data_IF_935512545270
#
_entry.id   IF_935512545270
#
_cell.length_a   1.000
_cell.length_b   1.000
_cell.length_c   1.000
_cell.angle_alpha   90.00
_cell.angle_beta   90.00
_cell.angle_gamma   90.00
#
_symmetry.space_group_name_H-M   'P 1'
#
loop_
_entity.id
_entity.type
_entity.pdbx_description
1 polymer ?
2 non-polymer ?
3 water ?
#
# COMPACT_ATOMS: atom_id res chain seq x y z
N UNK A 6 32.83 -0.09 -1.10
CA UNK A 6 32.38 0.42 0.24
C UNK A 6 31.08 1.24 0.12
N UNK A 7 30.02 0.74 0.76
CA UNK A 7 28.69 1.37 0.70
C UNK A 7 28.61 2.66 1.48
N UNK A 8 28.26 3.74 0.80
CA UNK A 8 28.15 5.04 1.44
C UNK A 8 26.73 5.53 1.61
N UNK A 9 26.29 5.60 2.88
CA UNK A 9 24.96 6.08 3.15
C UNK A 9 24.83 7.51 2.68
N UNK A 10 23.77 7.78 1.91
CA UNK A 10 23.49 9.11 1.37
C UNK A 10 22.19 9.59 2.00
N UNK A 11 22.09 10.91 2.21
CA UNK A 11 20.92 11.53 2.81
C UNK A 11 20.22 12.32 1.72
N UNK A 12 20.92 12.48 0.60
CA UNK A 12 20.34 13.23 -0.54
C UNK A 12 21.00 12.77 -1.85
N UNK A 13 20.30 13.04 -2.97
CA UNK A 13 20.76 12.60 -4.32
C UNK A 13 20.66 13.70 -5.38
N UNK A 14 21.61 13.73 -6.30
CA UNK A 14 21.51 14.74 -7.36
C UNK A 14 20.43 14.34 -8.34
N UNK A 15 20.09 15.25 -9.25
CA UNK A 15 19.07 14.97 -10.25
C UNK A 15 19.42 13.77 -11.14
N UNK A 16 20.70 13.66 -11.51
CA UNK A 16 21.21 12.57 -12.35
C UNK A 16 21.09 11.27 -11.60
N UNK A 17 21.46 11.30 -10.31
CA UNK A 17 21.42 10.07 -9.51
C UNK A 17 19.99 9.60 -9.37
N UNK A 18 19.09 10.56 -9.23
CA UNK A 18 17.66 10.25 -9.11
C UNK A 18 17.19 9.61 -10.42
N UNK A 19 17.60 10.19 -11.53
CA UNK A 19 17.23 9.60 -12.82
C UNK A 19 17.85 8.20 -12.91
N UNK A 20 19.05 7.99 -12.37
CA UNK A 20 19.70 6.67 -12.47
C UNK A 20 18.95 5.66 -11.63
N UNK A 21 18.42 6.06 -10.48
CA UNK A 21 17.66 5.10 -9.66
C UNK A 21 16.33 4.77 -10.36
N UNK A 22 15.64 5.79 -10.89
CA UNK A 22 14.35 5.51 -11.56
C UNK A 22 14.59 4.58 -12.76
N UNK A 23 15.73 4.74 -13.42
CA UNK A 23 16.03 3.86 -14.57
C UNK A 23 16.20 2.43 -14.11
N UNK A 24 16.86 2.24 -12.98
CA UNK A 24 17.09 0.90 -12.45
C UNK A 24 15.73 0.28 -12.06
N UNK A 25 14.87 1.06 -11.42
CA UNK A 25 13.58 0.56 -10.99
C UNK A 25 12.73 0.17 -12.19
N UNK A 26 12.66 1.07 -13.18
CA UNK A 26 11.87 0.79 -14.38
C UNK A 26 12.38 -0.47 -15.14
N UNK A 27 13.71 -0.60 -15.21
CA UNK A 27 14.30 -1.74 -15.90
C UNK A 27 13.91 -3.05 -15.20
N UNK A 28 13.87 -2.97 -13.87
CA UNK A 28 13.59 -4.13 -13.06
C UNK A 28 12.12 -4.55 -13.14
N UNK A 29 11.24 -3.56 -13.19
CA UNK A 29 9.79 -3.84 -13.27
C UNK A 29 9.53 -4.58 -14.57
N UNK A 30 10.20 -4.11 -15.63
CA UNK A 30 9.98 -4.73 -16.94
C UNK A 30 10.29 -6.23 -16.95
N UNK A 31 11.33 -6.64 -16.25
CA UNK A 31 11.75 -8.03 -16.19
C UNK A 31 11.00 -8.83 -15.14
N UNK A 32 10.90 -8.27 -13.93
CA UNK A 32 10.22 -8.97 -12.84
C UNK A 32 8.70 -8.94 -12.91
N UNK A 33 8.13 -7.94 -13.60
CA UNK A 33 6.68 -7.87 -13.70
C UNK A 33 6.05 -7.16 -12.51
N UNK A 34 6.87 -6.83 -11.50
CA UNK A 34 6.42 -6.16 -10.25
C UNK A 34 7.45 -5.06 -9.97
N UNK A 35 7.02 -3.86 -9.55
CA UNK A 35 8.00 -2.82 -9.25
C UNK A 35 8.75 -3.22 -7.93
N UNK A 36 10.09 -3.14 -7.95
CA UNK A 36 10.84 -3.57 -6.76
C UNK A 36 10.77 -2.72 -5.51
N UNK A 37 10.50 -1.45 -5.68
CA UNK A 37 10.33 -0.51 -4.55
C UNK A 37 9.01 0.20 -4.85
N UNK A 38 8.37 0.72 -3.80
CA UNK A 38 7.09 1.38 -3.94
C UNK A 38 7.10 2.80 -4.40
N UNK A 39 5.89 3.30 -4.60
CA UNK A 39 5.75 4.65 -5.07
C UNK A 39 6.21 5.70 -4.10
N UNK A 40 6.07 5.45 -2.82
CA UNK A 40 6.54 6.48 -1.91
C UNK A 40 8.09 6.54 -1.95
N UNK A 41 8.75 5.38 -2.08
CA UNK A 41 10.22 5.39 -2.16
C UNK A 41 10.59 6.25 -3.32
N UNK A 42 9.87 6.12 -4.45
CA UNK A 42 10.22 6.95 -5.57
C UNK A 42 10.04 8.43 -5.26
N UNK A 43 9.01 8.79 -4.47
CA UNK A 43 8.80 10.21 -4.11
C UNK A 43 9.91 10.70 -3.16
N UNK A 44 10.55 9.77 -2.46
CA UNK A 44 11.59 10.17 -1.52
C UNK A 44 12.90 10.46 -2.24
N UNK A 45 13.04 10.04 -3.52
CA UNK A 45 14.35 10.30 -4.20
C UNK A 45 14.75 11.79 -4.27
N UNK A 46 13.72 12.64 -4.37
CA UNK A 46 14.01 14.04 -4.49
C UNK A 46 13.96 14.79 -3.19
N UNK A 47 13.90 14.06 -2.07
CA UNK A 47 13.82 14.70 -0.78
C UNK A 47 15.02 14.35 0.09
N UNK A 48 15.15 15.00 1.25
CA UNK A 48 16.30 14.69 2.12
C UNK A 48 15.84 14.04 3.43
N UNK A 49 14.75 13.28 3.38
CA UNK A 49 14.11 12.65 4.54
C UNK A 49 14.50 11.20 4.83
N UNK A 50 15.17 10.55 3.87
CA UNK A 50 15.56 9.15 4.03
C UNK A 50 17.01 8.93 3.73
N UNK A 51 17.44 7.67 3.82
CA UNK A 51 18.83 7.38 3.55
C UNK A 51 18.91 6.36 2.41
N UNK A 52 20.00 6.44 1.65
CA UNK A 52 20.08 5.61 0.47
C UNK A 52 21.45 4.95 0.23
N UNK A 53 21.43 3.87 -0.52
CA UNK A 53 22.69 3.23 -0.95
C UNK A 53 22.56 3.13 -2.50
N UNK A 54 23.58 3.58 -3.23
CA UNK A 54 23.65 3.46 -4.69
C UNK A 54 24.93 2.66 -5.03
N UNK A 55 24.75 1.55 -5.73
CA UNK A 55 25.91 0.73 -6.11
C UNK A 55 26.11 1.00 -7.59
N UNK A 56 27.28 1.58 -7.88
CA UNK A 56 27.62 1.94 -9.26
C UNK A 56 28.15 0.78 -10.02
N UNK A 57 28.02 0.90 -11.34
CA UNK A 57 28.54 -0.11 -12.24
C UNK A 57 30.07 0.01 -12.30
N UNK A 58 30.68 -0.85 -13.13
CA UNK A 58 32.15 -0.99 -13.28
C UNK A 58 32.91 0.10 -14.01
N UNK A 59 32.29 0.67 -15.04
CA UNK A 59 32.97 1.68 -15.81
C UNK A 59 32.33 3.03 -15.56
N UNK A 60 33.10 4.12 -15.74
CA UNK A 60 32.54 5.45 -15.50
C UNK A 60 31.45 5.77 -16.55
N UNK A 61 30.62 6.74 -16.20
CA UNK A 61 29.55 7.16 -17.08
C UNK A 61 28.40 6.15 -17.18
N UNK A 62 28.41 5.08 -16.40
CA UNK A 62 27.34 4.09 -16.53
C UNK A 62 26.16 4.11 -15.59
N UNK A 63 25.19 3.21 -15.78
CA UNK A 63 24.01 3.19 -14.90
C UNK A 63 24.35 2.51 -13.54
N UNK A 64 23.46 2.65 -12.57
CA UNK A 64 23.72 1.97 -11.32
C UNK A 64 23.20 0.53 -11.33
N UNK A 65 23.72 -0.32 -10.48
CA UNK A 65 23.30 -1.73 -10.47
C UNK A 65 22.56 -2.14 -9.20
N UNK A 66 22.58 -1.27 -8.20
CA UNK A 66 21.91 -1.62 -6.95
C UNK A 66 21.47 -0.36 -6.24
N UNK A 67 20.37 -0.51 -5.51
CA UNK A 67 19.80 0.61 -4.79
C UNK A 67 19.00 0.13 -3.58
N UNK A 68 19.20 0.83 -2.46
CA UNK A 68 18.44 0.54 -1.25
C UNK A 68 17.99 1.89 -0.64
N UNK A 69 16.73 1.96 -0.15
CA UNK A 69 16.24 3.12 0.53
C UNK A 69 15.92 2.68 1.97
N UNK A 70 16.27 3.53 2.95
CA UNK A 70 15.94 3.20 4.36
C UNK A 70 15.12 4.38 4.84
N UNK A 71 13.86 4.13 5.16
CA UNK A 71 12.93 5.16 5.61
C UNK A 71 12.74 4.99 7.09
N UNK A 72 12.88 6.12 7.80
CA UNK A 72 12.72 6.08 9.26
C UNK A 72 11.33 5.64 9.66
N UNK A 73 11.21 5.09 10.88
CA UNK A 73 9.94 4.61 11.46
C UNK A 73 8.90 5.77 11.66
N UNK A 77 8.55 1.36 16.06
CA UNK A 77 9.09 0.22 15.34
C UNK A 77 10.41 0.48 14.64
N UNK A 78 10.82 -0.47 13.81
CA UNK A 78 12.03 -0.32 13.06
C UNK A 78 11.81 0.43 11.74
N UNK A 79 12.92 0.86 11.16
CA UNK A 79 12.95 1.54 9.87
C UNK A 79 12.53 0.47 8.85
N UNK A 80 12.25 0.93 7.63
CA UNK A 80 11.82 0.02 6.57
C UNK A 80 12.77 0.22 5.40
N UNK A 81 13.33 -0.88 4.91
CA UNK A 81 14.21 -0.82 3.78
C UNK A 81 13.52 -1.42 2.52
N UNK A 82 13.81 -0.82 1.36
CA UNK A 82 13.31 -1.38 0.09
C UNK A 82 14.62 -1.39 -0.77
N UNK A 83 14.82 -2.49 -1.53
CA UNK A 83 16.06 -2.56 -2.30
C UNK A 83 15.86 -3.31 -3.59
N UNK A 84 16.80 -3.07 -4.51
CA UNK A 84 16.68 -3.68 -5.81
C UNK A 84 18.10 -3.84 -6.40
N UNK A 85 18.33 -4.99 -7.01
CA UNK A 85 19.57 -5.20 -7.76
C UNK A 85 19.09 -5.45 -9.21
N UNK A 86 19.77 -4.86 -10.18
CA UNK A 86 19.40 -5.00 -11.58
C UNK A 86 19.37 -6.48 -11.94
N UNK A 87 18.37 -6.92 -12.71
CA UNK A 87 18.28 -8.32 -13.12
C UNK A 87 19.58 -8.91 -13.69
N UNK A 88 20.34 -8.09 -14.39
CA UNK A 88 21.60 -8.54 -15.02
C UNK A 88 22.76 -8.63 -14.08
N UNK A 89 22.61 -8.11 -12.86
CA UNK A 89 23.67 -8.08 -11.86
C UNK A 89 23.35 -8.91 -10.59
N UNK A 90 22.32 -9.76 -10.66
CA UNK A 90 21.96 -10.56 -9.52
C UNK A 90 22.92 -11.75 -9.30
N UNK A 91 22.76 -12.40 -8.15
CA UNK A 91 23.56 -13.57 -7.75
C UNK A 91 25.04 -13.26 -7.68
N UNK A 92 25.35 -12.04 -7.30
CA UNK A 92 26.75 -11.64 -7.16
C UNK A 92 26.99 -11.05 -5.79
N UNK A 93 26.02 -11.21 -4.88
CA UNK A 93 26.20 -10.68 -3.53
C UNK A 93 25.86 -9.24 -3.24
N UNK A 94 25.39 -8.49 -4.23
CA UNK A 94 25.06 -7.08 -4.02
C UNK A 94 23.87 -6.87 -3.08
N UNK A 95 22.81 -7.64 -3.29
CA UNK A 95 21.63 -7.50 -2.44
C UNK A 95 22.02 -7.84 -0.99
N UNK A 96 22.76 -8.93 -0.84
CA UNK A 96 23.21 -9.38 0.49
C UNK A 96 24.04 -8.26 1.15
N UNK A 97 24.92 -7.64 0.38
CA UNK A 97 25.74 -6.56 0.97
C UNK A 97 24.94 -5.33 1.40
N UNK A 98 23.99 -4.91 0.58
CA UNK A 98 23.19 -3.77 0.96
C UNK A 98 22.31 -4.16 2.17
N UNK A 99 21.76 -5.38 2.15
CA UNK A 99 20.86 -5.78 3.25
C UNK A 99 21.64 -5.84 4.59
N UNK A 100 22.81 -6.47 4.54
CA UNK A 100 23.63 -6.57 5.77
C UNK A 100 23.99 -5.16 6.21
N UNK A 101 24.24 -4.25 5.27
CA UNK A 101 24.54 -2.85 5.69
C UNK A 101 23.36 -2.20 6.40
N UNK A 102 22.14 -2.45 5.92
CA UNK A 102 20.98 -1.88 6.61
C UNK A 102 20.86 -2.53 8.01
N UNK A 103 21.04 -3.86 8.12
CA UNK A 103 20.88 -4.52 9.43
C UNK A 103 21.93 -4.02 10.41
N UNK A 104 23.15 -3.82 9.93
CA UNK A 104 24.20 -3.36 10.85
C UNK A 104 23.83 -1.97 11.34
N UNK A 105 23.41 -1.13 10.42
CA UNK A 105 23.02 0.25 10.71
C UNK A 105 21.84 0.42 11.66
N UNK A 106 20.87 -0.49 11.55
CA UNK A 106 19.71 -0.41 12.41
C UNK A 106 19.75 -1.39 13.56
N UNK A 107 20.93 -1.91 13.85
CA UNK A 107 20.98 -2.82 14.98
C UNK A 107 20.11 -4.05 14.85
N UNK A 108 19.88 -4.49 13.60
CA UNK A 108 19.11 -5.69 13.33
C UNK A 108 17.61 -5.48 13.42
N UNK A 109 17.19 -4.23 13.60
CA UNK A 109 15.79 -3.84 13.76
C UNK A 109 15.00 -3.51 12.51
N UNK A 110 15.65 -3.03 11.45
CA UNK A 110 14.83 -2.67 10.27
C UNK A 110 14.18 -3.87 9.60
N UNK A 111 13.08 -3.59 8.87
CA UNK A 111 12.45 -4.65 8.11
C UNK A 111 12.76 -4.40 6.63
N UNK A 112 12.41 -5.36 5.77
CA UNK A 112 12.64 -5.23 4.33
C UNK A 112 11.35 -5.57 3.61
N UNK A 113 10.88 -4.76 2.64
CA UNK A 113 9.68 -5.14 1.94
C UNK A 113 10.02 -5.99 0.71
N UNK A 114 9.23 -7.03 0.40
CA UNK A 114 9.47 -7.80 -0.78
C UNK A 114 8.12 -7.66 -1.52
N UNK A 115 8.07 -6.81 -2.53
CA UNK A 115 6.84 -6.64 -3.27
C UNK A 115 6.60 -7.87 -4.13
N UNK A 116 5.41 -8.47 -3.96
CA UNK A 116 5.08 -9.67 -4.69
C UNK A 116 5.72 -10.93 -4.13
N UNK A 117 6.58 -10.79 -3.11
CA UNK A 117 7.23 -11.95 -2.47
C UNK A 117 7.73 -12.92 -3.56
N UNK A 118 8.61 -12.39 -4.42
CA UNK A 118 9.10 -13.17 -5.57
C UNK A 118 10.18 -14.19 -5.13
N UNK A 119 10.43 -15.20 -5.96
CA UNK A 119 11.38 -16.23 -5.58
C UNK A 119 12.75 -15.67 -5.13
N UNK A 120 13.34 -14.75 -5.91
CA UNK A 120 14.65 -14.24 -5.45
C UNK A 120 14.64 -13.65 -4.03
N UNK A 121 13.67 -12.76 -3.74
CA UNK A 121 13.55 -12.18 -2.37
C UNK A 121 13.35 -13.29 -1.33
N UNK A 122 12.49 -14.26 -1.60
CA UNK A 122 12.27 -15.29 -0.59
C UNK A 122 13.57 -16.03 -0.27
N UNK A 123 14.30 -16.40 -1.32
CA UNK A 123 15.60 -17.10 -1.18
C UNK A 123 16.62 -16.24 -0.49
N UNK A 124 16.66 -14.95 -0.85
CA UNK A 124 17.62 -14.01 -0.24
C UNK A 124 17.30 -13.83 1.22
N UNK A 125 15.99 -13.81 1.54
CA UNK A 125 15.61 -13.69 2.93
C UNK A 125 16.12 -14.93 3.65
N UNK A 126 15.90 -16.09 3.05
CA UNK A 126 16.32 -17.35 3.65
C UNK A 126 17.81 -17.34 3.90
N UNK A 127 18.55 -16.85 2.90
CA UNK A 127 20.01 -16.83 2.99
C UNK A 127 20.50 -15.89 4.06
N UNK A 128 19.77 -14.84 4.29
CA UNK A 128 20.13 -13.89 5.31
C UNK A 128 19.58 -14.28 6.70
N UNK A 129 18.92 -15.42 6.81
CA UNK A 129 18.37 -15.76 8.13
C UNK A 129 17.19 -14.91 8.64
N UNK A 130 16.46 -14.30 7.69
CA UNK A 130 15.32 -13.48 8.05
C UNK A 130 14.08 -14.32 7.91
N UNK A 131 12.99 -13.87 8.54
CA UNK A 131 11.71 -14.53 8.40
C UNK A 131 10.65 -13.46 8.12
N UNK A 132 9.57 -13.90 7.50
CA UNK A 132 8.46 -13.03 7.23
C UNK A 132 7.72 -12.70 8.54
N UNK A 133 7.46 -11.43 8.77
CA UNK A 133 6.79 -10.99 9.98
C UNK A 133 5.47 -10.28 9.70
N UNK A 134 5.24 -9.95 8.44
CA UNK A 134 4.00 -9.31 8.01
C UNK A 134 3.75 -9.72 6.58
N UNK A 135 2.46 -9.92 6.24
CA UNK A 135 2.09 -10.21 4.88
C UNK A 135 0.93 -9.24 4.59
N UNK A 136 1.07 -8.41 3.56
CA UNK A 136 0.01 -7.45 3.17
C UNK A 136 -0.53 -8.07 1.89
N UNK A 137 -1.78 -8.51 1.91
CA UNK A 137 -2.34 -9.18 0.74
C UNK A 137 -3.07 -8.23 -0.22
N UNK A 138 -2.73 -8.27 -1.51
CA UNK A 138 -3.49 -7.49 -2.49
C UNK A 138 -4.52 -8.50 -2.98
N UNK A 139 -5.82 -8.20 -2.83
CA UNK A 139 -6.88 -9.06 -3.35
C UNK A 139 -7.56 -8.33 -4.49
N UNK A 140 -8.07 -9.06 -5.50
CA UNK A 140 -8.82 -8.39 -6.58
C UNK A 140 -10.05 -9.18 -6.91
N UNK A 141 -11.00 -8.55 -7.63
CA UNK A 141 -12.13 -9.30 -8.17
C UNK A 141 -12.55 -8.55 -9.45
N UNK A 142 -13.10 -9.29 -10.40
CA UNK A 142 -13.53 -8.65 -11.66
C UNK A 142 -14.68 -7.71 -11.47
N UNK A 143 -14.84 -6.78 -12.42
CA UNK A 143 -15.93 -5.84 -12.41
C UNK A 143 -17.18 -6.44 -13.08
N UNK A 144 -17.21 -7.76 -13.19
CA UNK A 144 -18.34 -8.49 -13.74
C UNK A 144 -18.94 -9.37 -12.67
N UNK A 145 -20.16 -9.84 -12.91
CA UNK A 145 -20.83 -10.72 -11.97
C UNK A 145 -20.56 -10.23 -10.57
N UNK A 146 -20.87 -8.96 -10.37
CA UNK A 146 -20.64 -8.37 -9.07
C UNK A 146 -21.79 -8.59 -8.08
N UNK A 147 -21.50 -8.42 -6.77
CA UNK A 147 -22.56 -8.60 -5.76
C UNK A 147 -23.67 -7.48 -5.74
N UNK A 148 -24.76 -7.76 -5.03
CA UNK A 148 -25.89 -6.83 -4.88
C UNK A 148 -25.93 -6.44 -3.41
N UNK A 149 -25.97 -5.14 -3.10
CA UNK A 149 -25.99 -4.86 -1.66
C UNK A 149 -27.34 -5.09 -0.90
N UNK A 150 -27.24 -5.51 0.35
CA UNK A 150 -28.45 -5.67 1.16
C UNK A 150 -28.47 -4.49 2.13
N UNK A 151 -29.41 -3.58 1.94
CA UNK A 151 -29.52 -2.45 2.84
C UNK A 151 -30.59 -2.72 3.92
N UNK A 152 -30.16 -2.86 5.18
CA UNK A 152 -31.01 -3.14 6.35
C UNK A 152 -31.78 -1.89 6.66
N UNK A 153 -33.06 -1.97 7.05
CA UNK A 153 -33.61 -0.67 7.29
C UNK A 153 -33.05 -0.15 8.58
N UNK A 154 -33.17 1.16 8.74
CA UNK A 154 -32.61 1.83 9.89
C UNK A 154 -31.27 2.40 9.43
N UNK A 155 -30.97 2.24 8.15
CA UNK A 155 -29.72 2.71 7.55
C UNK A 155 -29.95 3.45 6.23
N UNK A 156 -29.24 4.57 6.03
CA UNK A 156 -29.43 5.29 4.79
C UNK A 156 -28.04 5.54 4.27
N UNK A 157 -27.90 5.42 2.96
CA UNK A 157 -26.60 5.58 2.32
C UNK A 157 -26.51 6.90 1.52
N UNK A 158 -25.38 7.59 1.62
CA UNK A 158 -25.22 8.78 0.78
C UNK A 158 -23.72 9.06 0.61
N UNK A 159 -23.37 9.97 -0.32
CA UNK A 159 -21.93 10.25 -0.44
C UNK A 159 -21.51 11.37 0.48
N UNK A 160 -20.20 11.51 0.59
CA UNK A 160 -19.54 12.54 1.43
C UNK A 160 -20.03 13.94 1.00
N UNK A 161 -20.38 14.80 1.96
CA UNK A 161 -20.94 16.14 1.61
C UNK A 161 -19.96 17.26 1.87
N UNK A 162 -18.71 16.89 2.11
CA UNK A 162 -17.67 17.89 2.36
C UNK A 162 -17.26 18.03 3.84
N UNK A 163 -16.68 19.17 4.21
CA UNK A 163 -16.22 19.37 5.58
C UNK A 163 -17.31 19.17 6.66
N UNK A 164 -18.59 19.29 6.32
CA UNK A 164 -19.69 19.07 7.26
C UNK A 164 -19.56 17.63 7.83
N UNK A 165 -19.10 16.70 6.99
CA UNK A 165 -19.00 15.30 7.45
C UNK A 165 -17.69 14.89 8.11
N UNK A 166 -16.72 15.79 8.18
CA UNK A 166 -15.38 15.43 8.66
C UNK A 166 -15.33 14.99 10.09
N UNK A 167 -16.12 15.65 10.95
CA UNK A 167 -16.05 15.28 12.39
C UNK A 167 -16.44 13.81 12.57
N UNK A 168 -17.55 13.44 11.99
CA UNK A 168 -18.03 12.04 12.06
C UNK A 168 -17.08 11.09 11.36
N UNK A 169 -16.59 11.47 10.17
CA UNK A 169 -15.66 10.63 9.46
C UNK A 169 -14.43 10.35 10.25
N UNK A 170 -13.85 11.37 10.90
CA UNK A 170 -12.66 11.12 11.70
C UNK A 170 -13.00 10.28 12.94
N UNK A 171 -14.14 10.55 13.54
CA UNK A 171 -14.57 9.81 14.73
C UNK A 171 -14.64 8.30 14.38
N UNK A 172 -15.38 8.00 13.32
CA UNK A 172 -15.55 6.60 12.90
C UNK A 172 -14.24 5.96 12.46
N UNK A 173 -13.48 6.66 11.61
CA UNK A 173 -12.19 6.14 11.22
C UNK A 173 -11.31 5.79 12.43
N UNK A 174 -11.21 6.77 13.34
CA UNK A 174 -10.40 6.56 14.52
C UNK A 174 -10.96 5.52 15.53
N UNK A 175 -12.28 5.29 15.57
CA UNK A 175 -12.86 4.28 16.50
C UNK A 175 -12.58 2.87 15.86
N UNK A 176 -12.88 2.75 14.56
CA UNK A 176 -12.56 1.46 13.87
C UNK A 176 -11.09 1.06 13.83
N UNK A 177 -10.21 2.04 13.59
CA UNK A 177 -8.83 1.76 13.46
C UNK A 177 -8.08 2.10 14.71
N UNK A 178 -8.77 2.04 15.86
CA UNK A 178 -8.08 2.39 17.11
C UNK A 178 -6.91 1.44 17.33
N UNK A 179 -5.73 2.05 17.58
CA UNK A 179 -4.50 1.30 17.74
C UNK A 179 -3.76 0.92 16.44
N UNK A 180 -4.27 1.34 15.28
CA UNK A 180 -3.65 1.03 14.00
C UNK A 180 -2.58 2.09 13.75
N UNK A 181 -1.35 1.63 13.53
CA UNK A 181 -0.17 2.44 13.28
C UNK A 181 -0.38 3.62 12.38
N UNK A 182 -0.87 3.36 11.18
CA UNK A 182 -1.03 4.44 10.22
C UNK A 182 -2.43 4.97 9.94
N UNK A 183 -3.46 4.15 10.12
CA UNK A 183 -4.81 4.58 9.80
C UNK A 183 -5.55 5.14 10.97
N UNK A 184 -5.06 4.88 12.17
CA UNK A 184 -5.73 5.41 13.35
C UNK A 184 -5.26 6.82 13.68
N UNK A 185 -5.96 7.47 14.62
CA UNK A 185 -5.56 8.79 15.07
C UNK A 185 -5.44 9.85 14.00
N UNK A 186 -6.34 9.82 13.02
CA UNK A 186 -6.31 10.84 11.98
C UNK A 186 -6.89 12.18 12.46
N UNK A 187 -6.56 13.22 11.70
CA UNK A 187 -7.06 14.56 11.91
C UNK A 187 -7.41 15.15 10.54
N UNK A 188 -7.89 16.39 10.53
CA UNK A 188 -8.28 17.08 9.30
C UNK A 188 -7.10 17.18 8.35
N UNK A 189 -5.90 17.06 8.92
CA UNK A 189 -4.69 17.16 8.14
C UNK A 189 -4.56 16.00 7.18
N UNK A 190 -4.85 14.79 7.65
CA UNK A 190 -4.80 13.65 6.76
C UNK A 190 -5.88 13.72 5.71
N UNK A 191 -7.08 14.15 6.09
CA UNK A 191 -8.14 14.28 5.10
C UNK A 191 -7.76 15.29 4.06
N UNK A 192 -7.29 16.46 4.51
CA UNK A 192 -6.95 17.51 3.54
C UNK A 192 -5.89 17.07 2.59
N UNK A 193 -4.94 16.27 3.06
CA UNK A 193 -3.88 15.83 2.16
C UNK A 193 -4.41 14.94 1.06
N UNK A 194 -5.35 14.07 1.41
CA UNK A 194 -5.95 13.18 0.42
C UNK A 194 -6.91 13.86 -0.52
N UNK A 195 -7.69 14.84 -0.03
CA UNK A 195 -8.63 15.58 -0.85
C UNK A 195 -7.89 16.45 -1.86
N UNK A 196 -6.63 16.68 -1.55
CA UNK A 196 -5.75 17.48 -2.39
C UNK A 196 -5.13 16.68 -3.54
N UNK A 197 -5.27 15.34 -3.50
CA UNK A 197 -4.71 14.51 -4.55
C UNK A 197 -5.69 14.49 -5.73
N UNK A 198 -5.16 14.38 -6.97
CA UNK A 198 -6.00 14.40 -8.15
C UNK A 198 -7.01 13.27 -8.24
N UNK A 199 -6.73 12.18 -7.55
CA UNK A 199 -7.65 11.04 -7.62
C UNK A 199 -8.87 11.25 -6.73
N UNK A 200 -8.79 12.16 -5.74
CA UNK A 200 -9.97 12.30 -4.86
C UNK A 200 -11.26 12.59 -5.59
N UNK A 201 -12.34 11.94 -5.16
CA UNK A 201 -13.63 12.20 -5.75
C UNK A 201 -14.56 12.13 -4.58
N UNK A 202 -15.20 13.25 -4.18
CA UNK A 202 -16.11 13.14 -3.01
C UNK A 202 -17.27 12.17 -3.17
N UNK A 203 -17.69 11.94 -4.43
CA UNK A 203 -18.73 10.98 -4.66
C UNK A 203 -18.25 9.55 -4.60
N UNK A 204 -16.95 9.35 -4.45
CA UNK A 204 -16.40 8.02 -4.29
C UNK A 204 -16.26 7.63 -2.80
N UNK A 205 -16.59 8.56 -1.91
CA UNK A 205 -16.53 8.28 -0.47
C UNK A 205 -18.00 8.09 -0.03
N UNK A 206 -18.33 6.83 0.21
CA UNK A 206 -19.67 6.40 0.55
C UNK A 206 -19.84 6.29 2.09
N UNK A 207 -20.96 6.81 2.56
CA UNK A 207 -21.26 6.87 4.01
C UNK A 207 -22.58 6.22 4.34
N UNK A 208 -22.63 5.47 5.45
CA UNK A 208 -23.91 4.90 5.87
C UNK A 208 -24.21 5.52 7.25
N UNK A 209 -25.45 6.00 7.36
CA UNK A 209 -25.93 6.65 8.58
C UNK A 209 -27.19 5.93 9.10
N UNK A 210 -27.37 6.04 10.38
CA UNK A 210 -28.52 5.46 11.01
C UNK A 210 -29.67 6.37 10.62
N UNK A 211 -30.87 5.83 10.65
CA UNK A 211 -32.07 6.53 10.27
C UNK A 211 -33.06 6.16 11.37
N UNK A 218 -28.85 11.28 12.38
CA UNK A 218 -28.25 9.97 12.59
C UNK A 218 -26.71 10.04 12.65
N UNK A 219 -26.11 9.16 13.44
CA UNK A 219 -24.67 9.10 13.56
C UNK A 219 -24.13 8.30 12.36
N UNK A 220 -22.88 8.60 11.98
CA UNK A 220 -22.24 7.85 10.90
C UNK A 220 -21.99 6.46 11.50
N UNK A 221 -22.32 5.45 10.75
CA UNK A 221 -22.12 4.03 11.15
C UNK A 221 -20.86 3.44 10.49
N UNK A 222 -20.51 3.93 9.29
CA UNK A 222 -19.37 3.36 8.61
C UNK A 222 -19.14 4.07 7.31
N UNK A 223 -18.01 3.80 6.68
CA UNK A 223 -17.72 4.46 5.38
C UNK A 223 -16.86 3.60 4.52
N UNK A 224 -16.95 3.83 3.20
CA UNK A 224 -16.12 3.09 2.25
C UNK A 224 -15.58 4.15 1.29
N UNK A 225 -14.28 4.38 1.41
CA UNK A 225 -13.59 5.34 0.55
C UNK A 225 -13.05 4.54 -0.63
N UNK A 226 -13.60 4.82 -1.84
CA UNK A 226 -13.13 4.15 -3.07
C UNK A 226 -12.14 5.08 -3.81
N UNK A 227 -11.35 4.50 -4.69
CA UNK A 227 -10.33 5.30 -5.36
C UNK A 227 -10.05 4.79 -6.75
N UNK A 228 -10.11 5.72 -7.72
CA UNK A 228 -9.75 5.42 -9.09
C UNK A 228 -8.55 6.36 -9.33
N UNK A 229 -7.40 5.78 -9.67
CA UNK A 229 -6.22 6.62 -9.92
C UNK A 229 -6.14 6.91 -11.43
N UNK A 230 -5.96 8.19 -11.82
CA UNK A 230 -5.88 8.55 -13.24
C UNK A 230 -4.80 7.80 -13.98
N UNK A 231 -3.75 7.35 -13.30
CA UNK A 231 -2.72 6.69 -14.07
C UNK A 231 -2.83 5.18 -14.17
N UNK A 232 -3.89 4.59 -13.62
CA UNK A 232 -4.12 3.13 -13.70
C UNK A 232 -5.54 2.89 -14.17
N UNK A 233 -5.79 3.06 -15.48
CA UNK A 233 -7.11 2.86 -16.10
C UNK A 233 -7.68 1.48 -15.85
N UNK A 234 -9.01 1.42 -15.76
CA UNK A 234 -9.70 0.17 -15.59
C UNK A 234 -9.55 -0.47 -14.22
N UNK A 235 -8.93 0.23 -13.27
CA UNK A 235 -8.81 -0.35 -11.94
C UNK A 235 -9.42 0.54 -10.90
N UNK A 236 -10.15 -0.06 -9.94
CA UNK A 236 -10.68 0.71 -8.84
C UNK A 236 -10.16 0.11 -7.56
N UNK A 237 -10.10 0.90 -6.50
CA UNK A 237 -9.57 0.36 -5.24
C UNK A 237 -10.53 0.59 -4.04
N UNK A 238 -10.60 -0.43 -3.16
CA UNK A 238 -11.34 -0.29 -1.89
C UNK A 238 -10.19 0.32 -1.09
N UNK A 239 -10.17 1.66 -0.98
CA UNK A 239 -9.02 2.38 -0.37
C UNK A 239 -9.04 2.34 1.20
N UNK A 240 -10.18 2.67 1.78
CA UNK A 240 -10.37 2.53 3.25
C UNK A 240 -11.82 2.16 3.52
N UNK A 241 -12.00 1.07 4.29
CA UNK A 241 -13.33 0.62 4.69
C UNK A 241 -13.25 0.63 6.24
N UNK A 242 -14.22 1.26 6.90
CA UNK A 242 -14.26 1.26 8.37
C UNK A 242 -15.68 1.35 8.87
N UNK A 243 -16.00 0.53 9.90
CA UNK A 243 -17.33 0.55 10.52
C UNK A 243 -17.09 0.84 12.00
N UNK A 244 -17.86 1.78 12.53
CA UNK A 244 -17.74 2.11 13.97
C UNK A 244 -17.97 0.79 14.74
N UNK A 245 -17.12 0.48 15.70
CA UNK A 245 -17.30 -0.77 16.50
C UNK A 245 -18.76 -0.89 17.07
N UNK A 246 -19.42 0.24 17.36
CA UNK A 246 -20.78 0.26 17.87
C UNK A 246 -21.81 -0.19 16.87
N UNK A 247 -21.35 -0.37 15.61
CA UNK A 247 -22.22 -0.74 14.53
C UNK A 247 -21.67 -1.95 13.75
N UNK A 248 -20.60 -2.56 14.26
CA UNK A 248 -19.95 -3.73 13.61
C UNK A 248 -20.74 -5.01 13.87
N UNK A 249 -20.47 -6.04 13.07
CA UNK A 249 -21.13 -7.34 13.20
C UNK A 249 -22.65 -7.34 13.02
N UNK A 250 -23.10 -6.45 12.09
CA UNK A 250 -24.51 -6.29 11.75
C UNK A 250 -24.69 -6.29 10.23
N UNK A 251 -23.62 -6.58 9.50
CA UNK A 251 -23.66 -6.67 8.04
C UNK A 251 -23.27 -5.38 7.29
N UNK A 252 -22.89 -4.35 8.00
CA UNK A 252 -22.67 -3.05 7.34
C UNK A 252 -21.40 -3.02 6.51
N UNK A 253 -20.34 -3.62 7.04
CA UNK A 253 -19.09 -3.69 6.31
C UNK A 253 -19.22 -4.33 4.94
N UNK A 254 -19.93 -5.48 4.87
CA UNK A 254 -20.09 -6.12 3.58
C UNK A 254 -20.93 -5.19 2.65
N UNK A 255 -22.03 -4.67 3.22
CA UNK A 255 -22.94 -3.79 2.50
C UNK A 255 -22.16 -2.62 1.95
N UNK A 256 -21.34 -1.99 2.79
CA UNK A 256 -20.61 -0.87 2.25
C UNK A 256 -19.64 -1.25 1.13
N UNK A 257 -18.99 -2.41 1.28
CA UNK A 257 -18.03 -2.82 0.26
C UNK A 257 -18.78 -3.05 -1.03
N UNK A 258 -19.96 -3.68 -0.93
CA UNK A 258 -20.77 -3.96 -2.13
C UNK A 258 -21.21 -2.72 -2.88
N UNK A 259 -21.66 -1.74 -2.12
CA UNK A 259 -22.12 -0.47 -2.67
C UNK A 259 -20.94 0.17 -3.41
N UNK A 260 -19.76 0.12 -2.82
CA UNK A 260 -18.59 0.73 -3.46
C UNK A 260 -18.21 0.00 -4.77
N UNK A 261 -18.39 -1.32 -4.80
CA UNK A 261 -18.07 -2.07 -6.01
C UNK A 261 -19.04 -1.65 -7.11
N UNK A 262 -20.33 -1.52 -6.76
CA UNK A 262 -21.33 -1.06 -7.74
C UNK A 262 -20.91 0.29 -8.30
N UNK A 263 -20.54 1.22 -7.41
CA UNK A 263 -20.17 2.58 -7.85
C UNK A 263 -18.90 2.55 -8.77
N UNK A 264 -17.87 1.82 -8.35
CA UNK A 264 -16.66 1.73 -9.14
C UNK A 264 -16.96 1.07 -10.50
N UNK A 265 -17.74 0.00 -10.50
CA UNK A 265 -18.02 -0.70 -11.75
C UNK A 265 -18.73 0.23 -12.74
N UNK A 266 -19.56 1.14 -12.22
CA UNK A 266 -20.29 2.10 -13.07
C UNK A 266 -19.28 3.09 -13.61
N UNK A 267 -18.40 3.57 -12.75
CA UNK A 267 -17.45 4.55 -13.23
C UNK A 267 -16.44 3.98 -14.19
N UNK A 268 -16.07 2.73 -13.99
CA UNK A 268 -15.07 2.15 -14.83
C UNK A 268 -15.58 1.59 -16.14
N UNK A 278 -3.39 -6.10 -16.54
CA UNK A 278 -4.30 -7.21 -16.94
C UNK A 278 -5.78 -6.90 -17.16
N UNK A 279 -6.66 -7.64 -16.48
CA UNK A 279 -8.13 -7.49 -16.58
C UNK A 279 -8.65 -6.34 -15.65
N UNK A 280 -9.75 -5.64 -16.07
CA UNK A 280 -10.38 -4.54 -15.32
C UNK A 280 -10.81 -5.15 -14.01
N UNK A 281 -10.78 -4.37 -12.94
CA UNK A 281 -11.01 -5.04 -11.69
C UNK A 281 -11.03 -4.06 -10.52
N UNK A 282 -11.43 -4.57 -9.35
CA UNK A 282 -11.36 -3.75 -8.14
C UNK A 282 -10.28 -4.49 -7.32
N UNK A 283 -9.36 -3.71 -6.71
CA UNK A 283 -8.28 -4.27 -5.89
C UNK A 283 -8.29 -3.62 -4.50
N UNK A 284 -7.60 -4.30 -3.58
CA UNK A 284 -7.46 -3.73 -2.24
C UNK A 284 -6.27 -4.38 -1.59
N UNK A 285 -5.80 -3.72 -0.53
CA UNK A 285 -4.69 -4.26 0.27
C UNK A 285 -5.19 -4.45 1.68
N UNK A 286 -4.95 -5.66 2.22
CA UNK A 286 -5.42 -5.96 3.57
C UNK A 286 -4.37 -6.81 4.35
N UNK A 287 -4.15 -6.49 5.63
CA UNK A 287 -3.15 -7.26 6.42
C UNK A 287 -3.68 -8.70 6.48
N UNK A 288 -2.78 -9.67 6.34
CA UNK A 288 -3.19 -11.07 6.26
C UNK A 288 -3.96 -11.58 7.50
N UNK A 289 -3.76 -10.93 8.65
CA UNK A 289 -4.43 -11.37 9.91
C UNK A 289 -5.63 -10.55 10.32
N UNK A 290 -6.07 -9.69 9.39
CA UNK A 290 -7.25 -8.92 9.62
C UNK A 290 -8.43 -9.80 9.30
N UNK A 291 -8.82 -10.64 10.28
CA UNK A 291 -9.84 -11.62 9.99
C UNK A 291 -11.13 -11.10 9.48
N UNK A 292 -11.69 -10.10 10.17
CA UNK A 292 -12.95 -9.52 9.73
C UNK A 292 -12.89 -8.97 8.30
N UNK A 293 -11.83 -8.25 7.94
CA UNK A 293 -11.79 -7.65 6.58
C UNK A 293 -11.61 -8.76 5.58
N UNK A 294 -10.66 -9.67 5.85
CA UNK A 294 -10.48 -10.75 4.90
C UNK A 294 -11.78 -11.48 4.69
N UNK A 295 -12.52 -11.80 5.75
CA UNK A 295 -13.80 -12.50 5.53
C UNK A 295 -14.78 -11.66 4.68
N UNK A 296 -14.86 -10.37 4.96
CA UNK A 296 -15.76 -9.50 4.24
C UNK A 296 -15.46 -9.60 2.74
N UNK A 297 -14.20 -9.45 2.43
CA UNK A 297 -13.78 -9.44 1.01
C UNK A 297 -13.97 -10.82 0.36
N UNK A 298 -13.64 -11.87 1.11
CA UNK A 298 -13.82 -13.21 0.56
C UNK A 298 -15.29 -13.46 0.21
N UNK A 299 -16.20 -12.92 1.01
CA UNK A 299 -17.65 -13.12 0.81
C UNK A 299 -18.16 -12.44 -0.42
N UNK A 300 -17.37 -11.49 -0.89
CA UNK A 300 -17.73 -10.71 -2.09
C UNK A 300 -16.91 -11.12 -3.30
N UNK A 301 -16.23 -12.26 -3.19
CA UNK A 301 -15.55 -12.80 -4.37
C UNK A 301 -14.14 -12.35 -4.64
N UNK A 302 -13.58 -11.60 -3.72
CA UNK A 302 -12.18 -11.24 -3.90
C UNK A 302 -11.31 -12.48 -3.64
N UNK A 303 -10.19 -12.54 -4.36
CA UNK A 303 -9.22 -13.61 -4.19
C UNK A 303 -7.84 -12.99 -4.14
N UNK A 304 -6.90 -13.76 -3.66
CA UNK A 304 -5.53 -13.24 -3.55
C UNK A 304 -4.93 -13.02 -4.93
N UNK A 305 -4.38 -11.81 -5.15
CA UNK A 305 -3.79 -11.47 -6.42
C UNK A 305 -2.25 -11.53 -6.24
N UNK A 306 -1.79 -10.94 -5.14
CA UNK A 306 -0.35 -10.99 -4.84
C UNK A 306 -0.12 -10.71 -3.37
N UNK A 307 1.06 -11.04 -2.85
CA UNK A 307 1.32 -10.78 -1.43
C UNK A 307 2.65 -10.02 -1.25
N UNK A 308 2.67 -9.01 -0.38
CA UNK A 308 3.93 -8.30 -0.07
C UNK A 308 4.29 -8.81 1.32
N UNK A 309 5.55 -9.24 1.46
CA UNK A 309 6.03 -9.76 2.74
C UNK A 309 7.10 -8.82 3.29
N UNK A 310 6.99 -8.50 4.58
CA UNK A 310 7.99 -7.68 5.26
C UNK A 310 8.84 -8.74 5.98
N UNK A 311 10.13 -8.73 5.71
CA UNK A 311 11.09 -9.68 6.32
C UNK A 311 11.92 -9.01 7.41
N UNK A 312 12.17 -9.73 8.51
CA UNK A 312 12.98 -9.14 9.57
C UNK A 312 13.73 -10.32 10.25
N UNK A 313 14.60 -9.95 11.16
CA UNK A 313 15.29 -11.00 11.94
C UNK A 313 14.29 -11.41 13.01
#
# INVERSE_FOLDING_TARGET
>A
GSHMTALDWRSALTADEQRSVRALVTATTAVDGVAPVGEQVLRELGQQRTEHLLVAGSRPGGPIIGYLNLSPPRGAGGAMAELVVHPQSRRRGIGTAMARAALAKTAGRNQFWAHGTLDPARATASALGLVGVRELIQMRRPLRDIPEPTIPDGVVIRTYAGTSDDAELLRVNNAAFAGHPEQGGWTAVQLAERRGEAWFDPDGLILAFGDSPRERPGRLLGFHWTKVHPDHPGLGEVYVLGVDPAAQRRGLGQMLTSIGIVSLARRLGGRKTLDPAVEPAVLLYVESDNVAAVRTYQSLGFTTYSVDTAYALAGTDN
#
